data_IF_838533445080
#
_entry.id   IF_838533445080
#
_cell.length_a   1.000
_cell.length_b   1.000
_cell.length_c   1.000
_cell.angle_alpha   90.00
_cell.angle_beta   90.00
_cell.angle_gamma   90.00
#
_symmetry.space_group_name_H-M   'P 1'
#
loop_
_entity.id
_entity.type
_entity.pdbx_description
1 polymer ?
#
# COMPACT_ATOMS: atom_id res chain seq x y z
N UNK A 1 3.82 -9.48 -1.30
CA UNK A 1 4.58 -9.74 -0.16
C UNK A 1 4.19 -10.76 0.54
N UNK A 2 4.91 -12.00 1.29
CA UNK A 2 4.84 -13.13 2.33
C UNK A 2 4.97 -13.06 3.63
N UNK A 3 4.03 -13.88 4.49
CA UNK A 3 4.35 -13.56 5.69
C UNK A 3 4.24 -15.02 6.32
N UNK A 4 5.35 -16.06 6.58
CA UNK A 4 5.39 -16.95 6.84
C UNK A 4 4.27 -17.65 7.86
N UNK A 5 3.51 -18.85 7.38
CA UNK A 5 2.03 -18.85 8.56
C UNK A 5 2.30 -19.20 9.82
N UNK A 6 3.28 -19.16 10.62
CA UNK A 6 4.10 -19.77 12.05
C UNK A 6 4.07 -18.04 12.54
N UNK A 7 4.38 -16.98 11.91
CA UNK A 7 4.21 -15.93 12.49
C UNK A 7 2.95 -14.31 11.74
N UNK A 8 1.49 -14.99 11.41
CA UNK A 8 0.72 -14.19 11.08
C UNK A 8 0.11 -13.59 12.31
N UNK A 9 -0.48 -12.97 12.10
CA UNK A 9 -1.30 -12.34 13.10
C UNK A 9 -0.46 -11.15 14.08
N UNK A 10 0.91 -11.35 13.83
CA UNK A 10 2.24 -10.48 14.68
C UNK A 10 1.84 -8.81 13.99
N UNK A 11 1.09 -8.57 12.94
CA UNK A 11 0.82 -6.55 12.74
C UNK A 11 2.55 -7.34 11.64
N UNK A 12 3.17 -7.75 11.21
CA UNK A 12 4.12 -7.75 10.58
C UNK A 12 3.78 -7.70 8.79
N UNK A 13 2.57 -7.78 8.61
CA UNK A 13 2.72 -7.46 7.23
C UNK A 13 2.23 -5.55 7.27
N UNK A 14 1.60 -5.03 8.46
CA UNK A 14 1.29 -3.87 8.24
C UNK A 14 2.58 -2.74 8.53
N UNK A 15 3.12 -3.23 9.46
CA UNK A 15 4.81 -2.93 9.52
C UNK A 15 5.51 -2.54 8.08
N UNK A 16 5.48 -3.59 7.26
CA UNK A 16 6.01 -3.53 6.31
C UNK A 16 5.34 -2.61 5.01
N UNK A 17 4.30 -2.55 5.10
CA UNK A 17 3.30 -1.76 4.51
C UNK A 17 3.71 -0.20 4.64
N UNK A 18 3.31 0.17 6.10
CA UNK A 18 3.70 1.42 6.40
C UNK A 18 5.33 1.97 6.02
N UNK A 19 6.05 1.23 6.04
CA UNK A 19 7.63 1.25 5.71
C UNK A 19 7.72 1.65 4.41
N UNK A 20 7.11 1.06 3.61
CA UNK A 20 7.28 1.18 2.27
C UNK A 20 6.04 2.65 1.80
N UNK A 21 5.39 2.86 2.48
CA UNK A 21 4.56 3.81 2.29
C UNK A 21 5.61 5.02 2.35
N UNK A 22 6.28 5.29 3.88
CA UNK A 22 6.79 6.27 4.35
C UNK A 22 8.17 6.46 2.88
N UNK A 23 8.80 5.55 2.53
CA UNK A 23 9.83 5.02 1.77
C UNK A 23 9.22 6.20 0.64
N UNK A 24 8.18 5.70 0.11
CA UNK A 24 7.45 6.07 -1.38
C UNK A 24 7.20 7.39 -1.11
N UNK A 25 6.56 7.98 -0.11
CA UNK A 25 6.24 9.46 0.14
C UNK A 25 8.07 10.11 0.56
N UNK A 26 8.86 9.61 1.27
CA UNK A 26 10.02 10.37 1.49
C UNK A 26 11.45 10.39 -0.52
N UNK A 27 10.51 9.76 -1.43
CA UNK A 27 11.00 9.67 -2.97
C UNK A 27 10.20 10.52 -3.65
N UNK A 28 9.59 11.08 -3.12
CA UNK A 28 8.43 12.01 -3.95
C UNK A 28 7.13 11.05 -4.57
N UNK A 29 7.25 9.56 -4.32
CA UNK A 29 5.95 8.79 -5.08
C UNK A 29 4.91 9.25 -4.71
N UNK A 30 3.66 9.63 -5.67
CA UNK A 30 2.23 9.98 -5.40
C UNK A 30 1.46 9.16 -5.36
N UNK A 31 1.54 7.45 -5.44
CA UNK A 31 0.15 6.20 -5.92
C UNK A 31 1.18 5.51 -5.46
N UNK A 32 0.97 4.36 -5.18
CA UNK A 32 1.17 3.26 -4.82
C UNK A 32 0.51 1.95 -5.03
N UNK A 33 1.57 0.99 -6.12
CA UNK A 33 0.25 0.31 -6.97
C UNK A 33 0.94 -1.27 -5.81
N UNK A 34 0.05 -2.40 -5.63
CA UNK A 34 0.04 -3.27 -5.05
C UNK A 34 -1.16 -4.71 -5.59
N UNK A 35 -0.49 -5.72 -6.24
CA UNK A 35 -0.88 -6.69 -6.33
C UNK A 35 -1.20 -7.85 -5.22
N UNK A 36 -2.07 -8.79 -5.39
CA UNK A 36 -2.44 -9.54 -4.83
C UNK A 36 -3.34 -10.97 -5.16
N UNK A 37 -2.79 -12.46 -5.39
CA UNK A 37 -3.97 -13.72 -5.66
C UNK A 37 -4.85 -13.73 -4.88
N UNK A 38 -5.87 -14.30 -5.23
CA UNK A 38 -7.23 -14.71 -4.94
C UNK A 38 -7.03 -15.16 -4.15
N UNK A 39 -6.18 -16.28 -3.79
CA UNK A 39 -5.55 -17.18 -2.73
C UNK A 39 -5.70 -16.80 -1.36
N UNK A 40 -4.93 -15.13 -1.78
CA UNK A 40 -4.17 -14.65 0.05
C UNK A 40 -5.40 -13.42 0.58
N UNK A 41 -6.61 -14.35 0.77
CA UNK A 41 -7.67 -13.10 1.57
C UNK A 41 -7.08 -12.16 3.18
N UNK A 42 -5.96 -12.89 3.38
CA UNK A 42 -5.25 -11.82 4.15
C UNK A 42 -4.85 -11.04 3.71
N UNK A 43 -3.96 -11.22 2.63
CA UNK A 43 -3.57 -9.78 2.20
C UNK A 43 -4.60 -8.51 1.48
N UNK A 44 -5.56 -9.42 1.04
CA UNK A 44 -6.76 -8.25 0.62
C UNK A 44 -7.46 -7.70 1.65
N UNK A 45 -7.34 -8.24 3.17
CA UNK A 45 -7.90 -7.37 4.32
C UNK A 45 -6.76 -6.63 4.86
N UNK A 46 -5.62 -7.00 4.65
CA UNK A 46 -4.59 -6.10 5.04
C UNK A 46 -4.67 -5.22 4.57
N UNK A 47 -4.48 -4.60 2.91
CA UNK A 47 -4.73 -3.66 2.37
C UNK A 47 -5.67 -3.08 2.33
N UNK A 48 -6.81 -3.27 2.08
CA UNK A 48 -8.28 -2.73 2.77
C UNK A 48 -7.95 -1.89 3.80
N UNK A 49 -7.58 -2.43 5.10
CA UNK A 49 -7.63 -2.20 6.41
C UNK A 49 -6.41 -0.62 6.17
N UNK A 50 -5.12 -1.16 5.13
CA UNK A 50 -4.61 -0.31 5.18
C UNK A 50 -5.03 1.42 4.37
N UNK A 51 -5.85 1.49 3.75
CA UNK A 51 -6.74 2.22 3.36
C UNK A 51 -6.33 2.27 1.64
N UNK A 52 -6.18 1.32 1.00
CA UNK A 52 -5.76 1.41 -0.63
C UNK A 52 -6.74 0.52 -1.20
N UNK A 53 -7.15 1.26 -2.33
CA UNK A 53 -8.55 1.48 -3.15
C UNK A 53 -8.87 0.26 -4.04
N UNK A 54 -9.42 -1.26 -3.79
CA UNK A 54 -9.39 -1.82 -4.89
C UNK A 54 -9.55 -1.53 -5.91
N UNK A 55 -9.15 -2.19 -7.17
CA UNK A 55 -9.05 -1.76 -8.72
C UNK A 55 -10.38 -3.14 -9.05
N UNK A 56 -11.03 -3.80 -8.03
CA UNK A 56 -12.24 -5.02 -9.03
C UNK A 56 -13.19 -4.88 -7.58
N UNK A 57 -14.05 -5.61 -8.41
CA UNK A 57 -15.58 -5.44 -7.23
C UNK A 57 -15.05 -6.64 -5.79
N UNK A 58 -14.66 -5.96 -4.95
CA UNK A 58 -14.79 -6.56 -3.48
C UNK A 58 -16.15 -7.85 -3.27
N UNK A 59 -17.17 -7.19 -3.33
CA UNK A 59 -18.36 -8.52 -3.26
C UNK A 59 -18.53 -9.00 -3.87
N UNK A 60 -17.80 -9.03 -5.14
CA UNK A 60 -17.30 -10.32 -6.41
C UNK A 60 -16.20 -10.21 -6.65
N UNK A 61 -15.53 -10.83 -6.00
CA UNK A 61 -14.18 -11.07 -6.15
C UNK A 61 -13.43 -11.84 -7.28
N UNK A 62 -12.90 -11.39 -8.44
CA UNK A 62 -12.12 -12.46 -9.30
C UNK A 62 -11.83 -13.73 -8.85
N UNK A 63 -11.77 -15.09 -8.90
CA UNK A 63 -11.33 -16.15 -8.49
C UNK A 63 -9.88 -16.39 -9.53
N UNK A 64 -9.39 -15.69 -10.01
CA UNK A 64 -8.52 -16.02 -11.19
C UNK A 64 -8.14 -14.25 -11.55
N UNK A 65 -6.53 -14.33 -11.84
CA UNK A 65 -6.38 -12.89 -11.87
C UNK A 65 -5.88 -12.58 -10.50
N UNK A 66 -4.17 -11.32 -10.77
CA UNK A 66 -3.95 -10.87 -9.77
C UNK A 66 -5.15 -9.45 -9.41
N UNK A 67 -5.68 -9.30 -8.14
CA UNK A 67 -6.24 -8.21 -7.20
C UNK A 67 -5.46 -6.93 -6.90
N UNK A 68 -5.62 -6.09 -7.53
CA UNK A 68 -4.74 -5.10 -7.74
C UNK A 68 -5.75 -4.26 -6.99
N UNK A 69 -4.64 -3.27 -6.42
CA UNK A 69 -5.08 -1.84 -5.42
C UNK A 69 -4.04 -0.86 -5.51
N UNK A 70 -4.50 0.33 -5.13
CA UNK A 70 -3.86 1.40 -5.60
C UNK A 70 -4.21 2.34 -4.04
N UNK A 71 -2.95 2.70 -3.82
CA UNK A 71 -3.31 4.29 -2.86
C UNK A 71 -2.82 5.84 -3.44
N UNK A 72 -3.59 6.21 -3.57
CA UNK A 72 -2.99 7.94 -3.64
C UNK A 72 -2.84 8.65 -2.17
N UNK A 73 -1.37 9.69 -2.84
CA UNK A 73 -0.86 10.42 -1.09
C UNK A 73 -0.90 11.79 -1.66
N UNK A 74 -1.79 12.50 -0.86
CA UNK A 74 -1.69 13.79 -1.04
C UNK A 74 -0.36 14.34 -0.64
N UNK A 75 0.06 15.38 -1.76
CA UNK A 75 1.37 15.85 -1.79
C UNK A 75 1.66 16.66 -0.81
N UNK A 76 2.51 17.12 0.18
CA UNK A 76 2.65 17.76 0.91
C UNK A 76 3.64 18.75 0.32
N UNK A 77 3.53 19.49 0.16
CA UNK A 77 4.45 20.22 -0.87
C UNK A 77 5.67 20.77 0.78
N UNK A 78 6.75 20.01 0.29
CA UNK A 78 8.25 20.23 0.93
C UNK A 78 8.06 21.27 1.12
N UNK A 79 8.16 22.27 1.67
CA UNK A 79 8.45 24.30 2.01
C UNK A 79 9.03 24.21 1.32
N UNK A 80 8.79 25.93 0.81
CA UNK A 80 9.38 26.80 -0.02
C UNK A 80 10.43 26.64 0.19
N UNK A 81 11.49 26.70 -0.56
CA UNK A 81 13.37 26.78 -0.78
C UNK A 81 13.30 27.69 -0.61
N UNK A 82 13.00 28.66 0.09
CA UNK A 82 13.80 29.94 0.62
C UNK A 82 15.19 29.98 -0.33
N UNK A 83 15.57 30.58 -1.47
CA UNK A 83 16.83 30.69 -1.82
C UNK A 83 16.86 32.23 -1.56
N UNK A 84 17.87 31.82 -0.28
CA UNK A 84 18.21 32.76 0.19
C UNK A 84 18.94 33.84 -0.74
N UNK A 85 18.50 35.49 -1.15
CA UNK A 85 18.93 36.26 -2.17
C UNK A 85 20.02 36.83 -0.65
N UNK A 86 21.16 36.73 -1.10
CA UNK A 86 22.52 37.91 -0.30
C UNK A 86 23.57 37.78 -0.78
#
# INVERSE_FOLDING_TARGET
>A
MWTHPRHRREGLGRLVVRELEREALRRGYRRIYLTTGPRQPEAVRLYLASGYDPQFDVGDRPAQGPLAFVKEFPIKLVGKVDYCAE
#
